data_IF_692930947760
#
_entry.id   IF_692930947760
#
_cell.length_a   1.000
_cell.length_b   1.000
_cell.length_c   1.000
_cell.angle_alpha   90.00
_cell.angle_beta   90.00
_cell.angle_gamma   90.00
#
_symmetry.space_group_name_H-M   'P 1'
#
loop_
_entity.id
_entity.type
_entity.pdbx_description
1 polymer ?
#
# COMPACT_ATOMS: atom_id res chain seq x y z
N UNK A 1 19.48 19.68 -7.45
CA UNK A 1 18.07 18.77 -6.90
C UNK A 1 18.10 18.58 -5.51
N UNK A 2 17.45 19.39 -4.79
CA UNK A 2 16.95 19.16 -3.34
C UNK A 2 16.66 17.64 -3.43
N UNK A 3 17.37 16.36 -2.83
CA UNK A 3 17.01 15.48 -2.15
C UNK A 3 16.27 15.53 -1.04
N UNK A 4 14.86 16.45 -0.68
CA UNK A 4 13.76 15.79 0.28
C UNK A 4 13.87 14.48 0.59
N UNK A 5 14.70 14.72 1.98
CA UNK A 5 14.97 13.34 2.98
C UNK A 5 13.88 12.96 3.02
N UNK A 6 13.54 11.69 2.57
CA UNK A 6 12.31 10.98 2.89
C UNK A 6 12.41 10.17 3.90
N UNK A 7 11.51 11.00 4.49
CA UNK A 7 10.86 10.52 5.76
C UNK A 7 10.85 9.24 6.05
N UNK A 8 10.31 8.32 7.01
CA UNK A 8 10.63 7.19 7.25
C UNK A 8 8.64 6.72 6.87
N UNK A 9 7.69 7.83 7.41
CA UNK A 9 6.59 7.90 7.34
C UNK A 9 6.12 8.01 5.28
N UNK A 10 7.18 8.60 4.62
CA UNK A 10 6.98 8.21 3.22
C UNK A 10 7.26 6.90 2.35
N UNK A 11 8.39 6.64 3.11
CA UNK A 11 8.46 4.86 2.28
C UNK A 11 7.59 4.33 3.26
N UNK A 12 7.28 4.45 4.59
CA UNK A 12 5.90 3.10 5.13
C UNK A 12 4.94 3.54 4.04
N UNK A 13 4.21 4.97 3.83
CA UNK A 13 3.30 4.95 2.50
C UNK A 13 3.58 4.44 0.99
N UNK A 14 4.47 4.33 1.04
CA UNK A 14 5.31 3.73 -0.40
C UNK A 14 4.78 2.24 -0.21
N UNK A 15 5.75 1.26 0.73
CA UNK A 15 5.76 0.40 0.61
C UNK A 15 4.12 -0.48 0.94
N UNK A 16 3.31 0.18 2.25
CA UNK A 16 2.09 -0.34 2.59
C UNK A 16 1.27 0.42 1.46
N UNK A 17 1.41 0.72 0.52
CA UNK A 17 0.07 1.14 -0.68
C UNK A 17 -0.48 0.02 -1.20
N UNK A 18 -1.74 0.41 -1.52
CA UNK A 18 -2.63 -0.74 -2.03
C UNK A 18 -2.52 -1.49 -3.54
N UNK A 19 -1.46 -0.27 -3.99
CA UNK A 19 -1.13 -0.84 -5.55
C UNK A 19 0.36 -1.63 -5.12
N UNK A 20 1.22 -1.59 -4.46
CA UNK A 20 2.32 -2.40 -3.99
C UNK A 20 2.22 -3.39 -2.75
N UNK A 21 0.78 -3.55 -2.05
CA UNK A 21 0.23 -4.52 -1.52
C UNK A 21 0.02 -5.83 -2.58
N UNK A 22 -1.02 -5.15 -3.89
CA UNK A 22 -1.22 -5.72 -4.99
C UNK A 22 -0.38 -6.56 -5.63
N UNK A 23 0.76 -5.90 -5.91
CA UNK A 23 1.95 -6.51 -6.72
C UNK A 23 1.70 -7.14 -5.64
N UNK A 24 2.25 -7.46 -4.60
CA UNK A 24 3.10 -8.45 -3.57
C UNK A 24 2.22 -9.68 -3.49
N UNK A 25 0.84 -9.83 -3.69
CA UNK A 25 -0.26 -10.43 -3.71
C UNK A 25 -0.55 -11.27 -4.94
N UNK A 26 -0.10 -10.51 -6.09
CA UNK A 26 -0.33 -10.95 -7.14
C UNK A 26 0.80 -12.53 -7.70
N UNK A 27 2.35 -11.96 -6.99
CA UNK A 27 2.87 -13.32 -7.30
C UNK A 27 2.32 -14.44 -6.51
N UNK A 28 1.44 -14.31 -5.40
CA UNK A 28 1.14 -15.77 -4.91
C UNK A 28 -0.17 -16.23 -4.67
N UNK A 29 -1.33 -15.57 -5.30
CA UNK A 29 -1.96 -15.87 -5.30
C UNK A 29 -2.72 -14.98 -6.89
N UNK A 30 -3.81 -16.05 -7.54
CA UNK A 30 -4.80 -15.59 -8.73
C UNK A 30 -5.04 -14.24 -8.48
N UNK A 31 -5.47 -13.71 -9.72
CA UNK A 31 -5.49 -11.88 -9.90
C UNK A 31 -6.49 -11.38 -9.55
N UNK A 32 -7.69 -11.85 -9.71
CA UNK A 32 -8.79 -11.34 -8.80
C UNK A 32 -9.14 -11.69 -7.29
N UNK A 33 -8.15 -13.10 -6.57
CA UNK A 33 -7.96 -12.58 -5.21
C UNK A 33 -7.36 -11.64 -4.63
N UNK A 34 -5.81 -11.49 -5.56
CA UNK A 34 -5.06 -10.26 -5.45
C UNK A 34 -5.35 -9.06 -5.26
N UNK A 35 -6.34 -8.45 -5.78
CA UNK A 35 -7.01 -7.54 -5.89
C UNK A 35 -8.22 -7.53 -5.09
N UNK A 36 -9.18 -8.52 -4.69
CA UNK A 36 -9.92 -8.31 -3.59
C UNK A 36 -9.14 -8.07 -2.47
N UNK A 37 -8.31 -8.64 -1.98
CA UNK A 37 -7.45 -8.84 -1.34
C UNK A 37 -7.34 -7.20 -0.97
N UNK A 38 -6.22 -6.65 -1.88
CA UNK A 38 -5.54 -5.58 -1.73
C UNK A 38 -6.52 -4.24 -1.42
N UNK A 39 -7.88 -4.50 -2.16
CA UNK A 39 -8.72 -3.45 -1.58
C UNK A 39 -9.13 -3.84 -0.35
N UNK A 40 -9.45 -4.97 0.69
CA UNK A 40 -9.79 -5.12 1.66
C UNK A 40 -8.84 -4.30 2.57
N UNK A 41 -7.70 -4.56 2.21
CA UNK A 41 -6.26 -3.93 2.97
C UNK A 41 -6.72 -2.34 2.79
N UNK A 42 -7.02 -1.98 1.87
CA UNK A 42 -6.89 -0.59 1.76
C UNK A 42 -8.08 0.26 2.58
N UNK A 43 -9.33 -0.50 2.72
CA UNK A 43 -10.39 -0.05 3.56
C UNK A 43 -10.24 -0.34 5.15
N UNK A 44 -9.43 -1.63 5.09
CA UNK A 44 -9.05 -1.64 6.61
C UNK A 44 -7.84 -1.23 7.20
N UNK A 45 -7.22 -1.44 6.51
CA UNK A 45 -5.61 -0.71 7.25
C UNK A 45 -5.19 0.51 6.54
N UNK A 46 -5.06 0.75 5.66
CA UNK A 46 -4.74 2.20 4.93
C UNK A 46 -4.95 3.03 4.99
N UNK A 47 -6.63 3.19 4.69
CA UNK A 47 -7.00 4.06 5.29
C UNK A 47 -7.03 4.73 6.55
N UNK A 48 -6.89 3.75 7.44
CA UNK A 48 -6.52 4.05 8.89
C UNK A 48 -5.18 4.25 9.12
N UNK A 49 -4.33 4.06 8.55
CA UNK A 49 -3.07 4.19 8.96
C UNK A 49 -2.57 5.89 8.54
N UNK A 50 -3.32 5.82 7.39
CA UNK A 50 -3.37 7.17 6.78
C UNK A 50 -4.43 8.40 6.54
N UNK A 51 -5.45 8.05 7.26
CA UNK A 51 -6.59 9.03 7.27
C UNK A 51 -6.50 9.91 7.54
N UNK A 52 -5.67 10.86 8.32
CA UNK A 52 -5.35 12.02 8.75
C UNK A 52 -4.26 12.44 7.49
N UNK A 53 -5.07 13.17 6.51
CA UNK A 53 -4.65 14.61 5.96
C UNK A 53 -5.62 15.30 5.49
#
# INVERSE_FOLDING_TARGET
MRTTELTLKDRMRHVFNPLHVYCSLSWVLRKRTAILTARLYEKSIYSHLFAEE
#
